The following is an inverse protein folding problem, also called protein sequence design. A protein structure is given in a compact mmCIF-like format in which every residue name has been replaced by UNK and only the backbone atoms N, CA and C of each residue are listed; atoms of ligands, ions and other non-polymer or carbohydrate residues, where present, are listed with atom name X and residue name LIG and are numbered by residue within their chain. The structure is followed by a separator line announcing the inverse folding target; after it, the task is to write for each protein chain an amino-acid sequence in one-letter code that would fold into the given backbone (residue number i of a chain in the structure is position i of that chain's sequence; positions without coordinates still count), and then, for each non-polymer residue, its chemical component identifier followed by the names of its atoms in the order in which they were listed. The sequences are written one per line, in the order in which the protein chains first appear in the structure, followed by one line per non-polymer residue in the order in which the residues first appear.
data_IF_833153547850
#
_entry.id   IF_833153547850
#
_cell.length_a   1.000
_cell.length_b   1.000
_cell.length_c   1.000
_cell.angle_alpha   90.00
_cell.angle_beta   90.00
_cell.angle_gamma   90.00
#
_symmetry.space_group_name_H-M   'P 1'
#
loop_
_entity.id
_entity.type
_entity.pdbx_description
1 polymer ?
#
# COMPACT_ATOMS: atom_id res chain seq x y z
N UNK A 1 -9.10 0.69 15.48
CA UNK A 1 -8.08 -0.81 15.31
C UNK A 1 -6.80 -0.84 14.41
N UNK A 2 -7.12 -0.23 13.34
CA UNK A 2 -5.99 -0.13 12.57
C UNK A 2 -4.29 -0.04 13.26
N UNK A 3 -4.42 1.25 13.97
CA UNK A 3 -3.54 1.99 14.45
C UNK A 3 -2.38 0.68 15.30
N UNK A 4 -3.27 0.10 15.96
CA UNK A 4 -2.96 -1.30 17.21
C UNK A 4 -1.81 -2.54 15.98
N UNK A 5 -2.70 -2.91 15.62
CA UNK A 5 -2.43 -3.89 14.46
C UNK A 5 -0.86 -3.48 13.51
N UNK A 6 -1.19 -2.37 12.85
CA UNK A 6 0.06 -1.35 11.84
C UNK A 6 1.57 -1.81 13.20
N UNK A 7 1.34 -1.14 14.24
CA UNK A 7 2.29 -1.24 15.61
C UNK A 7 2.60 -2.71 15.66
N UNK A 8 1.93 -3.80 16.25
CA UNK A 8 2.04 -4.76 16.20
C UNK A 8 3.00 -5.81 15.11
N UNK A 9 2.85 -5.33 13.37
CA UNK A 9 3.32 -5.59 12.20
C UNK A 9 4.97 -4.60 12.17
N UNK A 10 4.79 -3.43 12.83
CA UNK A 10 6.24 -2.83 12.89
C UNK A 10 7.04 -3.34 13.71
N UNK A 11 6.91 -4.46 14.50
CA UNK A 11 7.60 -5.06 15.48
C UNK A 11 8.47 -6.19 14.79
N UNK A 12 7.99 -6.53 13.58
CA UNK A 12 8.68 -7.57 12.63
C UNK A 12 9.67 -6.90 12.10
N UNK A 13 10.07 -5.69 12.23
CA UNK A 13 10.95 -5.25 11.35
C UNK A 13 11.66 -3.84 12.18
N UNK A 14 12.10 -4.45 13.46
CA UNK A 14 12.53 -3.56 14.93
C UNK A 14 14.12 -3.44 14.25
N UNK A 15 14.18 -4.46 13.79
CA UNK A 15 15.84 -4.41 13.55
C UNK A 15 16.63 -3.66 12.49
N UNK A 16 15.36 -2.83 11.62
CA UNK A 16 15.23 -1.85 10.68
C UNK A 16 16.49 -0.51 11.03
N UNK A 17 17.91 -0.03 10.34
CA UNK A 17 18.10 0.75 11.06
C UNK A 17 17.64 1.94 10.13
N UNK A 18 17.23 2.18 8.89
CA UNK A 18 16.90 2.97 8.06
C UNK A 18 14.87 2.78 8.62
N UNK A 19 14.77 4.35 9.09
CA UNK A 19 13.18 4.10 9.60
C UNK A 19 12.50 4.52 8.39
N UNK A 20 12.72 4.85 6.93
CA UNK A 20 12.19 4.93 6.17
C UNK A 20 12.28 4.11 5.60
N UNK A 21 12.81 2.73 5.37
CA UNK A 21 12.54 1.10 4.86
C UNK A 21 11.49 0.57 5.82
N UNK A 22 11.81 0.57 6.98
CA UNK A 22 10.81 0.27 8.25
C UNK A 22 9.61 0.31 7.51
N UNK A 23 8.94 1.46 7.63
CA UNK A 23 7.69 2.16 7.30
C UNK A 23 7.25 1.42 5.89
N UNK A 24 8.19 1.37 5.23
CA UNK A 24 7.48 0.48 3.42
C UNK A 24 7.57 -1.11 3.65
N UNK A 25 7.65 -1.66 4.47
CA UNK A 25 8.08 -3.17 4.69
C UNK A 25 6.71 -3.07 6.04
N UNK A 26 6.65 -2.44 6.77
CA UNK A 26 5.36 -2.27 7.44
C UNK A 26 4.24 -2.14 6.85
N UNK A 27 4.07 -0.80 5.66
CA UNK A 27 2.75 -1.01 4.97
C UNK A 27 2.76 -1.88 4.26
N UNK A 28 3.85 -2.75 3.98
CA UNK A 28 3.84 -3.93 2.89
C UNK A 28 3.22 -5.07 3.58
N UNK A 29 3.83 -5.19 4.91
CA UNK A 29 2.90 -6.80 5.48
C UNK A 29 1.83 -6.48 6.03
N UNK A 30 1.32 -5.04 6.36
CA UNK A 30 0.15 -4.72 6.72
C UNK A 30 -1.37 -5.39 5.44
N UNK A 31 -0.60 -4.83 4.08
CA UNK A 31 -1.58 -5.45 2.90
C UNK A 31 -1.47 -7.11 2.80
N UNK A 32 0.05 -7.67 2.24
CA UNK A 32 0.22 -8.48 1.65
C UNK A 32 0.34 -9.39 2.81
N UNK A 33 0.92 -9.14 4.40
CA UNK A 33 1.47 -9.82 5.46
C UNK A 33 2.72 -10.19 5.57
N UNK A 34 3.12 -10.19 6.54
CA UNK A 34 4.25 -10.15 7.27
C UNK A 34 5.31 -11.41 6.44
N UNK A 35 4.69 -12.54 6.43
CA UNK A 35 5.15 -13.73 6.36
C UNK A 35 5.79 -13.80 4.56
N UNK A 36 4.67 -13.47 3.76
CA UNK A 36 5.07 -13.13 2.13
C UNK A 36 6.14 -11.98 2.17
N UNK A 37 6.08 -11.12 3.03
CA UNK A 37 7.03 -10.02 2.78
C UNK A 37 8.57 -10.81 3.52
N UNK A 38 8.21 -11.42 3.76
CA UNK A 38 9.82 -12.34 4.72
C UNK A 38 10.44 -12.97 3.64
N UNK A 39 9.53 -14.05 2.97
CA UNK A 39 9.92 -15.08 1.58
C UNK A 39 10.14 -13.77 0.91
N UNK A 40 10.20 -13.17 0.17
CA UNK A 40 10.49 -11.95 -0.70
C UNK A 40 11.77 -11.49 -0.29
N UNK A 41 11.87 -11.33 1.25
CA UNK A 41 13.52 -10.63 1.61
C UNK A 41 14.45 -11.93 1.82
N UNK A 42 13.88 -13.33 1.73
CA UNK A 42 14.69 -14.34 1.59
C UNK A 42 14.66 -14.60 0.46
N UNK A 43 14.32 -14.74 -0.91
CA UNK A 43 14.27 -14.36 -2.01
C UNK A 43 15.45 -13.64 -2.44
N UNK A 44 15.11 -12.23 -2.45
CA UNK A 44 16.04 -11.03 -2.08
C UNK A 44 17.71 -11.57 -1.95
N UNK A 45 17.97 -11.67 -0.44
CA UNK A 45 19.13 -12.20 -0.10
C UNK A 45 19.72 -13.18 -0.97
N UNK A 46 18.63 -14.56 -1.46
CA UNK A 46 19.64 -15.26 -1.90
C UNK A 46 20.00 -14.77 -3.28
N UNK A 47 19.35 -13.60 -4.15
CA UNK A 47 19.65 -13.16 -5.17
C UNK A 47 21.07 -12.21 -5.15
N UNK A 48 21.58 -12.17 -3.91
CA UNK A 48 22.49 -11.19 -3.87
C UNK A 48 22.01 -10.09 -3.47
N UNK A 49 20.80 -9.64 -3.50
CA UNK A 49 20.28 -8.30 -2.72
C UNK A 49 20.39 -7.57 -1.53
N UNK A 50 20.08 -6.46 -1.25
CA UNK A 50 19.81 -6.18 -0.02
C UNK A 50 18.36 -6.30 0.59
N UNK A 51 17.95 -7.18 1.37
CA UNK A 51 16.55 -7.56 2.00
C UNK A 51 16.29 -6.66 3.01
N UNK A 52 16.51 -5.09 3.31
CA UNK A 52 16.63 -4.35 3.59
C UNK A 52 16.58 -3.03 3.07
N UNK A 53 16.35 -2.85 1.77
CA UNK A 53 15.71 -2.20 0.85
C UNK A 53 14.46 -2.65 0.26
N UNK A 54 13.28 -1.45 0.21
CA UNK A 54 12.04 -1.87 -0.24
C UNK A 54 12.32 -1.99 -1.81
N UNK A 55 12.98 -1.55 -2.50
CA UNK A 55 12.88 -1.42 -4.17
C UNK A 55 13.92 -2.53 -4.76
N UNK A 56 14.77 -3.13 -3.59
CA UNK A 56 15.40 -4.49 -4.45
C UNK A 56 14.17 -5.78 -3.82
N UNK A 57 13.76 -5.36 -2.54
CA UNK A 57 12.66 -6.64 -2.61
C UNK A 57 11.09 -6.62 -2.91
N UNK A 58 10.79 -5.70 -3.44
CA UNK A 58 9.87 -5.38 -4.21
C UNK A 58 9.12 -6.49 -5.25
N UNK A 59 10.35 -6.67 -6.03
CA UNK A 59 10.33 -7.33 -7.46
C UNK A 59 10.19 -8.94 -7.14
N UNK A 60 10.61 -9.39 -5.97
CA UNK A 60 10.28 -10.26 -5.49
C UNK A 60 9.22 -10.65 -4.97
N UNK A 61 8.56 -9.75 -4.50
CA UNK A 61 6.89 -9.49 -3.78
C UNK A 61 6.00 -10.03 -5.15
N UNK A 62 6.26 -8.91 -6.42
CA UNK A 62 6.04 -9.43 -7.48
C UNK A 62 6.12 -11.17 -8.37
N UNK A 63 7.02 -11.42 -7.73
CA UNK A 63 7.64 -12.62 -8.26
C UNK A 63 7.00 -13.73 -7.52
N UNK A 64 6.31 -13.55 -6.37
CA UNK A 64 5.73 -14.60 -5.76
C UNK A 64 4.39 -15.56 -6.46
N UNK A 65 4.07 -14.55 -7.22
CA UNK A 65 3.12 -14.87 -8.04
C UNK A 65 3.55 -16.39 -9.41
N UNK A 66 4.91 -16.45 -9.30
CA UNK A 66 5.54 -17.64 -10.35
C UNK A 66 6.12 -18.46 -9.77
N UNK A 67 5.30 -19.87 -10.40
CA UNK A 67 5.82 -20.96 -9.75
C UNK A 67 7.60 -20.98 -9.22
N UNK A 68 8.02 -20.65 -9.91
CA UNK A 68 9.98 -20.74 -9.66
C UNK A 68 10.34 -20.19 -8.34
N UNK A 69 9.32 -19.09 -8.21
CA UNK A 69 9.82 -18.35 -6.81
C UNK A 69 8.81 -19.08 -5.44
N UNK A 70 7.26 -19.02 -6.03
CA UNK A 70 6.62 -19.70 -4.68
C UNK A 70 7.23 -21.13 -4.08
N UNK A 71 7.52 -21.96 -4.96
CA UNK A 71 8.01 -23.09 -4.89
C UNK A 71 9.52 -23.61 -4.51
N UNK A 72 9.54 -22.10 -4.19
CA UNK A 72 11.66 -22.02 -3.58
C UNK A 72 11.40 -22.68 -2.56
N UNK A 73 12.41 -23.73 -1.78
CA UNK A 73 12.61 -24.62 -0.72
C UNK A 73 12.19 -23.53 0.60
N UNK A 74 12.92 -22.31 0.42
CA UNK A 74 13.14 -21.26 1.57
C UNK A 74 11.97 -20.28 1.66
N UNK A 75 11.15 -20.22 0.76
CA UNK A 75 9.57 -19.92 0.78
C UNK A 75 8.77 -21.00 1.72
N UNK A 76 8.09 -20.27 2.69
CA UNK A 76 6.84 -21.03 3.83
C UNK A 76 6.03 -20.75 3.50
N UNK A 77 5.14 -19.47 2.88
CA UNK A 77 3.74 -18.76 2.85
C UNK A 77 3.27 -18.78 1.60
N UNK A 78 4.06 -19.26 0.59
CA UNK A 78 4.13 -19.47 -0.97
C UNK A 78 3.63 -18.79 -2.21
N UNK A 79 3.01 -19.25 -2.50
CA UNK A 79 1.79 -17.99 -3.54
C UNK A 79 1.60 -16.29 -2.96
N UNK A 80 1.28 -15.48 -3.76
CA UNK A 80 1.16 -14.43 -3.53
C UNK A 80 1.05 -13.43 -4.26
N UNK A 81 -0.04 -12.82 -5.08
CA UNK A 81 -0.50 -11.78 -5.91
C UNK A 81 0.18 -10.37 -5.77
N UNK A 82 1.42 -10.11 -5.76
CA UNK A 82 2.22 -9.00 -4.97
C UNK A 82 1.85 -7.96 -5.44
N UNK A 83 1.09 -7.49 -7.03
CA UNK A 83 0.77 -6.29 -7.39
C UNK A 83 0.05 -5.22 -6.42
N UNK A 84 -0.72 -6.11 -6.03
CA UNK A 84 -1.39 -4.94 -4.68
C UNK A 84 -1.29 -4.44 -3.54
N UNK A 85 0.25 -5.22 -2.97
CA UNK A 85 1.41 -4.79 -1.72
C UNK A 85 2.06 -3.56 -2.45
N UNK A 86 2.72 -4.15 -3.59
CA UNK A 86 3.57 -2.97 -4.11
C UNK A 86 2.88 -1.43 -4.75
N UNK A 87 1.99 -1.74 -5.21
CA UNK A 87 0.87 -0.81 -5.25
C UNK A 87 0.63 0.28 -4.27
N UNK A 88 0.17 -0.55 -3.02
CA UNK A 88 -0.08 0.02 -2.04
C UNK A 88 0.69 0.46 -1.31
N UNK A 89 1.97 0.28 -0.87
CA UNK A 89 3.01 1.03 -0.63
C UNK A 89 3.59 2.12 -1.70
N UNK A 90 3.59 1.99 -2.83
CA UNK A 90 3.67 2.99 -3.74
C UNK A 90 2.59 4.31 -3.46
N UNK A 91 1.62 4.06 -3.86
CA UNK A 91 0.78 5.25 -3.89
C UNK A 91 0.64 5.73 -2.08
N UNK A 92 1.10 5.23 -0.83
CA UNK A 92 0.66 5.82 0.25
C UNK A 92 2.19 6.40 0.44
N UNK A 93 3.13 6.32 0.25
CA UNK A 93 4.30 6.95 0.32
C UNK A 93 4.48 8.08 -0.46
N UNK A 94 3.62 7.87 -1.79
CA UNK A 94 3.79 9.31 -2.88
C UNK A 94 2.40 9.99 -2.25
N UNK A 95 1.52 9.81 -1.72
CA UNK A 95 0.25 10.78 -0.86
C UNK A 95 1.16 11.38 0.15
N UNK A 96 1.73 10.54 0.83
CA UNK A 96 2.31 11.24 2.20
C UNK A 96 3.88 12.37 1.91
N UNK A 97 4.38 11.85 0.85
CA UNK A 97 5.47 12.79 0.23
C UNK A 97 4.62 14.12 -0.61
N UNK A 98 3.84 14.21 -1.05
CA UNK A 98 2.58 15.36 -1.45
C UNK A 98 2.24 15.86 0.08
N UNK A 99 1.75 15.83 1.03
CA UNK A 99 1.45 16.04 1.98
C UNK A 99 2.65 16.95 2.80
N UNK A 100 3.83 16.08 2.56
CA UNK A 100 5.20 17.34 3.44
C UNK A 100 5.34 18.34 2.54
N UNK A 101 5.26 17.88 1.16
CA UNK A 101 5.38 19.25 -0.05
C UNK A 101 4.86 20.14 0.10
N UNK A 102 3.54 20.09 0.26
CA UNK A 102 2.52 20.32 0.66
C UNK A 102 2.73 21.54 1.83
N UNK A 103 3.09 20.48 3.09
CA UNK A 103 3.15 21.40 4.83
C UNK A 103 4.44 22.07 4.41
N UNK A 104 5.58 21.84 3.32
CA UNK A 104 6.54 22.71 3.16
C UNK A 104 6.30 24.51 2.83
N UNK A 105 5.88 23.87 1.67
CA UNK A 105 5.22 24.72 0.57
C UNK A 105 4.15 25.95 1.30
N UNK A 106 3.34 25.97 2.28
CA UNK A 106 1.91 26.62 2.75
C UNK A 106 3.05 26.72 4.31
N UNK A 107 3.57 27.30 4.80
CA UNK A 107 3.82 28.07 6.29
C UNK A 107 3.42 29.13 5.87
N UNK A 108 2.26 29.68 6.76
CA UNK A 108 0.98 30.75 6.83
C UNK A 108 0.31 31.44 5.34
N UNK A 109 -0.78 30.72 5.78
CA UNK A 109 -1.93 31.26 5.21
C UNK A 109 -2.61 30.26 4.35
N UNK A 110 -3.04 29.49 4.17
CA UNK A 110 -3.73 28.78 2.88
C UNK A 110 -4.04 27.43 3.51
N UNK A 111 -5.31 26.45 3.66
CA UNK A 111 -5.59 25.37 3.64
C UNK A 111 -6.29 24.79 2.34
N UNK A 112 -5.15 23.64 2.04
CA UNK A 112 -5.80 23.01 0.58
C UNK A 112 -6.84 22.23 1.14
N UNK A 113 -7.88 22.88 -0.16
CA UNK A 113 -9.02 21.91 0.24
C UNK A 113 -8.86 20.64 -1.10
N UNK A 114 -9.57 19.82 -0.90
CA UNK A 114 -9.93 18.23 -1.46
C UNK A 114 -9.78 18.59 -2.71
N UNK A 115 -8.93 17.51 -3.63
CA UNK A 115 -9.07 17.96 -5.14
C UNK A 115 -9.97 18.35 -5.72
N UNK A 116 -10.14 19.55 -6.11
CA UNK A 116 -11.13 20.18 -7.34
C UNK A 116 -11.62 18.98 -7.90
N UNK A 117 -13.02 18.44 -8.05
CA UNK A 117 -13.66 18.01 -9.72
C UNK A 117 -13.87 19.00 -10.39
N UNK A 118 -13.18 18.87 -11.77
CA UNK A 118 -13.31 20.01 -12.87
C UNK A 118 -14.65 20.53 -12.63
N UNK A 119 -14.92 21.94 -12.48
CA UNK A 119 -15.95 23.05 -12.76
C UNK A 119 -16.24 22.56 -14.09
N UNK A 120 -17.69 21.95 -14.52
CA UNK A 120 -18.44 22.61 -16.17
C UNK A 120 -19.35 23.22 -15.39
N UNK A 121 -20.03 24.39 -15.85
CA UNK A 121 -21.33 25.04 -15.62
C UNK A 121 -22.47 25.44 -14.36
N UNK A 122 -21.12 25.38 -13.30
CA UNK A 122 -21.45 26.55 -12.25
C UNK A 122 -23.04 25.59 -11.48
N UNK A 123 -22.97 24.59 -11.41
CA UNK A 123 -24.09 23.83 -10.72
C UNK A 123 -23.31 22.34 -10.10
N UNK A 124 -23.48 22.50 -8.53
CA UNK A 124 -23.13 22.00 -8.04
C UNK A 124 -24.42 20.38 -7.70
N UNK A 125 -23.75 19.44 -8.96
CA UNK A 125 -24.35 18.06 -9.08
C UNK A 125 -23.48 16.83 -8.29
N UNK A 126 -24.62 16.18 -7.06
CA UNK A 126 -23.92 15.51 -6.45
C UNK A 126 -24.13 13.68 -7.33
N UNK A 127 -22.68 13.30 -7.62
CA UNK A 127 -23.16 11.79 -8.52
C UNK A 127 -23.59 10.78 -7.66
N UNK A 128 -24.20 11.03 -6.50
CA UNK A 128 -24.90 10.12 -5.89
C UNK A 128 -25.88 10.84 -5.45
N UNK A 129 -27.20 9.66 -6.19
CA UNK A 129 -28.62 9.55 -6.38
C UNK A 129 -28.84 9.93 -4.91
N UNK A 130 -29.76 10.91 -4.20
CA UNK A 130 -30.26 10.65 -2.88
C UNK A 130 -30.94 9.39 -2.63
N UNK A 131 -31.05 9.21 -1.46
CA UNK A 131 -31.38 8.10 -0.86
C UNK A 131 -33.05 7.60 -1.37
N UNK A 132 -33.96 8.66 -1.30
CA UNK A 132 -35.04 8.80 -2.02
C UNK A 132 -35.47 8.13 -3.49
N UNK A 133 -34.14 7.71 -3.90
CA UNK A 133 -34.12 7.45 -6.15
C UNK A 133 -34.28 5.83 -5.59
N UNK A 134 -33.19 5.38 -4.58
CA UNK A 134 -32.91 4.01 -4.73
C UNK A 134 -34.65 3.35 -4.42
N UNK A 135 -35.21 3.06 -5.61
CA UNK A 135 -36.23 2.01 -5.93
C UNK A 135 -35.94 0.54 -6.15
N UNK A 136 -35.59 -0.47 -5.53
CA UNK A 136 -35.04 -1.89 -6.18
C UNK A 136 -36.09 -2.05 -6.63
N UNK A 137 -35.64 -2.17 -8.60
CA UNK A 137 -36.60 -2.94 -9.50
C UNK A 137 -36.52 -4.16 -9.36
N UNK A 138 -37.84 -4.73 -9.30
CA UNK A 138 -38.24 -5.81 -9.03
C UNK A 138 -37.88 -7.00 -9.30
N UNK A 139 -37.62 -7.89 -7.91
CA UNK A 139 -37.18 -9.33 -7.85
C UNK A 139 -38.48 -9.87 -8.45
N UNK A 140 -38.92 -10.04 -10.02
CA UNK A 140 -39.84 -11.18 -10.28
C UNK A 140 -39.09 -12.31 -11.50
N UNK A 141 -39.30 -13.31 -10.95
CA UNK A 141 -39.55 -14.66 -11.85
C UNK A 141 -39.00 -14.84 -12.80
#
# INVERSE_FOLDING_TARGET
ASARYIRIVSQSFSDFNNAEERIKFTLGAYNGGVGHIQDAQILARKAGRNHQLWHEVAPYILHLSEPQYYRDPDVRHGYMRGSETEAYVRLIIERWNQYRGYARNHSAGSTPSPAKKSLQDGEYRSIVKPAEEWVPENRQN
#
